data_IF_758688073183
#
_entry.id   IF_758688073183
#
_cell.length_a   1.000
_cell.length_b   1.000
_cell.length_c   1.000
_cell.angle_alpha   90.00
_cell.angle_beta   90.00
_cell.angle_gamma   90.00
#
_symmetry.space_group_name_H-M   'P 1'
#
loop_
_entity.id
_entity.type
_entity.pdbx_description
1 polymer ?
#
# COMPACT_ATOMS: atom_id res chain seq x y z
N UNK A 1 -19.53 78.16 13.79
CA UNK A 1 -18.84 78.97 14.75
C UNK A 1 -19.45 78.03 15.85
N UNK A 2 -18.70 78.25 17.35
CA UNK A 2 -18.71 77.76 18.39
C UNK A 2 -18.61 76.02 18.78
N UNK A 3 -17.90 75.68 19.19
CA UNK A 3 -17.86 74.94 20.20
C UNK A 3 -17.92 75.57 21.55
N UNK A 4 -18.03 75.57 22.81
CA UNK A 4 -17.80 74.65 23.22
C UNK A 4 -18.84 73.58 24.26
N UNK A 5 -19.15 72.68 24.96
CA UNK A 5 -18.14 72.76 26.53
C UNK A 5 -18.03 71.44 27.19
N UNK A 6 -17.15 70.52 27.67
CA UNK A 6 -17.50 69.37 28.87
C UNK A 6 -16.83 70.02 29.77
N UNK A 7 -17.46 69.86 31.28
CA UNK A 7 -16.54 69.46 32.35
C UNK A 7 -16.81 68.00 32.82
N UNK A 8 -15.55 67.72 33.54
CA UNK A 8 -15.05 67.17 34.98
C UNK A 8 -16.33 67.31 36.23
N UNK A 9 -17.02 66.36 36.63
CA UNK A 9 -16.00 65.50 37.80
C UNK A 9 -17.07 64.59 38.08
N UNK A 10 -16.80 63.23 39.26
CA UNK A 10 -15.76 62.35 39.81
C UNK A 10 -16.12 61.10 40.59
N UNK A 11 -15.37 60.43 40.92
CA UNK A 11 -15.56 59.14 41.65
C UNK A 11 -16.19 58.07 41.85
N UNK A 12 -15.89 56.95 41.89
CA UNK A 12 -16.76 55.80 42.52
C UNK A 12 -16.19 54.33 42.40
N UNK A 13 -15.69 53.66 43.40
CA UNK A 13 -14.75 52.19 43.54
C UNK A 13 -15.67 51.38 43.82
N UNK A 14 -15.90 50.14 43.30
CA UNK A 14 -16.70 48.68 43.74
C UNK A 14 -16.53 47.69 42.70
N UNK A 15 -15.82 46.44 43.41
CA UNK A 15 -15.39 45.35 43.12
C UNK A 15 -16.33 44.34 43.40
N UNK A 16 -17.47 43.42 43.23
CA UNK A 16 -17.74 42.38 43.37
C UNK A 16 -19.29 42.05 42.38
N UNK A 17 -19.42 41.13 41.31
CA UNK A 17 -18.34 39.77 41.80
C UNK A 17 -19.59 38.58 41.01
N UNK A 18 -19.22 37.67 40.35
CA UNK A 18 -19.85 36.33 39.97
C UNK A 18 -20.80 36.32 39.22
N UNK A 19 -20.32 36.46 37.92
CA UNK A 19 -21.89 36.25 36.38
C UNK A 19 -21.78 34.50 36.11
N UNK A 20 -22.31 34.36 35.85
CA UNK A 20 -23.02 33.21 34.77
C UNK A 20 -22.86 31.86 35.31
N UNK A 21 -23.26 31.16 36.51
CA UNK A 21 -23.57 30.00 36.59
C UNK A 21 -24.83 29.41 35.05
N UNK A 22 -23.75 28.97 33.82
CA UNK A 22 -24.75 28.68 32.61
C UNK A 22 -23.68 27.19 32.29
N UNK A 23 -24.62 26.12 32.60
CA UNK A 23 -23.74 24.31 32.61
C UNK A 23 -24.38 23.96 30.91
N UNK A 24 -23.06 24.82 30.15
CA UNK A 24 -23.19 24.13 28.83
C UNK A 24 -23.04 22.68 28.88
N UNK A 25 -24.77 21.94 28.93
CA UNK A 25 -24.27 20.51 28.28
C UNK A 25 -24.09 20.68 27.13
N UNK A 26 -22.92 20.69 26.70
CA UNK A 26 -22.03 20.28 25.08
C UNK A 26 -23.18 18.47 24.97
N UNK A 27 -24.29 19.06 24.33
CA UNK A 27 -24.17 17.25 23.06
C UNK A 27 -23.00 17.05 22.71
N UNK A 28 -22.22 16.23 23.15
CA UNK A 28 -21.20 15.44 22.28
C UNK A 28 -22.43 14.90 21.20
N UNK A 29 -22.44 15.50 19.83
CA UNK A 29 -23.00 14.50 18.86
C UNK A 29 -21.99 13.33 18.73
N UNK A 30 -22.47 12.17 19.20
CA UNK A 30 -21.57 11.03 18.30
C UNK A 30 -22.33 10.99 17.66
N UNK A 31 -21.90 11.17 16.29
CA UNK A 31 -22.03 10.67 14.98
C UNK A 31 -21.91 9.28 14.90
N UNK A 32 -22.68 8.32 15.36
CA UNK A 32 -22.66 7.03 15.53
C UNK A 32 -22.40 6.76 13.66
N UNK A 33 -20.92 6.73 13.44
CA UNK A 33 -21.11 5.98 11.85
C UNK A 33 -21.92 4.80 11.47
N UNK A 34 -22.58 5.69 10.62
CA UNK A 34 -23.71 4.68 9.88
C UNK A 34 -23.58 3.78 9.55
N UNK A 35 -24.18 2.41 9.55
CA UNK A 35 -23.58 0.90 9.45
C UNK A 35 -23.03 1.13 7.92
N UNK A 36 -21.79 0.79 7.65
CA UNK A 36 -21.35 0.70 6.33
C UNK A 36 -21.92 -1.03 5.66
N UNK A 37 -23.02 -0.89 4.45
CA UNK A 37 -23.90 -2.11 4.42
C UNK A 37 -22.59 -2.49 3.70
N UNK A 38 -22.85 -4.38 4.15
CA UNK A 38 -21.49 -5.28 3.82
C UNK A 38 -22.18 -5.84 1.95
N UNK A 39 -21.78 -4.84 1.16
CA UNK A 39 -22.13 -5.88 -0.40
C UNK A 39 -21.43 -6.56 -0.83
N UNK A 40 -21.76 -7.79 -0.86
CA UNK A 40 -21.20 -9.40 -0.92
C UNK A 40 -20.99 -9.15 -3.11
N UNK A 41 -20.15 -9.79 -3.40
CA UNK A 41 -19.83 -9.76 -5.00
C UNK A 41 -20.79 -10.94 -5.51
N UNK A 42 -21.59 -11.12 -6.32
CA UNK A 42 -22.70 -12.21 -6.73
C UNK A 42 -21.89 -12.21 -7.90
N UNK A 43 -21.31 -11.47 -8.63
CA UNK A 43 -20.29 -11.91 -10.34
C UNK A 43 -19.17 -12.28 -9.83
N UNK A 44 -18.92 -13.26 -9.33
CA UNK A 44 -17.25 -14.31 -9.43
C UNK A 44 -15.98 -13.60 -10.51
N UNK A 45 -16.17 -13.82 -11.41
CA UNK A 45 -15.78 -13.65 -13.10
C UNK A 45 -16.39 -12.84 -13.54
N UNK A 46 -15.89 -11.65 -13.51
CA UNK A 46 -17.25 -10.60 -14.31
C UNK A 46 -16.35 -11.05 -15.68
N UNK A 47 -16.93 -9.88 -16.99
CA UNK A 47 -16.22 -10.11 -18.16
C UNK A 47 -15.19 -9.05 -18.52
N UNK A 48 -14.23 -9.41 -18.82
CA UNK A 48 -12.75 -8.26 -19.58
C UNK A 48 -13.33 -7.07 -19.49
N UNK A 49 -14.40 -6.57 -19.65
CA UNK A 49 -15.12 -5.15 -20.11
C UNK A 49 -15.59 -4.55 -19.05
N UNK A 50 -15.70 -5.21 -17.69
CA UNK A 50 -16.03 -4.91 -16.49
C UNK A 50 -15.59 -4.23 -15.55
N UNK A 51 -16.49 -3.38 -15.26
CA UNK A 51 -15.35 -1.86 -14.07
C UNK A 51 -16.08 -2.57 -12.44
N UNK A 52 -14.90 -2.29 -11.45
CA UNK A 52 -15.08 -2.75 -10.21
C UNK A 52 -16.37 -1.88 -9.67
N UNK A 53 -17.00 -1.07 -10.04
CA UNK A 53 -17.62 0.02 -9.52
C UNK A 53 -19.22 -0.28 -10.47
N UNK A 54 -19.18 -1.44 -11.67
CA UNK A 54 -20.23 -1.53 -12.37
C UNK A 54 -21.31 -2.57 -11.44
N UNK A 55 -22.64 -1.96 -11.48
CA UNK A 55 -23.67 -2.97 -10.24
C UNK A 55 -23.74 -4.12 -10.88
N UNK A 56 -23.51 -4.25 -12.05
CA UNK A 56 -23.61 -6.13 -12.34
C UNK A 56 -22.34 -6.71 -11.03
N UNK A 57 -21.67 -6.14 -10.45
CA UNK A 57 -20.67 -7.32 -9.99
C UNK A 57 -21.30 -7.29 -8.86
N UNK A 58 -22.08 -6.48 -8.14
CA UNK A 58 -22.71 -6.16 -6.91
C UNK A 58 -24.56 -6.12 -6.55
N UNK A 59 -24.90 -7.66 -7.12
CA UNK A 59 -26.22 -7.79 -7.02
C UNK A 59 -27.42 -6.75 -7.41
N UNK A 60 -26.76 -6.19 -9.04
CA UNK A 60 -27.11 -4.70 -9.34
C UNK A 60 -27.79 -3.61 -8.52
N UNK A 61 -26.98 -3.75 -7.21
CA UNK A 61 -26.45 -2.44 -6.40
C UNK A 61 -25.79 -1.04 -6.59
N UNK A 62 -25.70 -0.56 -7.10
CA UNK A 62 -25.35 0.77 -7.42
C UNK A 62 -24.00 0.48 -6.56
N UNK A 63 -22.63 1.11 -7.23
CA UNK A 63 -21.60 1.17 -6.02
C UNK A 63 -21.53 3.01 -5.63
N UNK A 64 -22.28 2.85 -4.39
CA UNK A 64 -22.36 4.09 -3.47
C UNK A 64 -21.25 3.54 -2.20
N UNK A 65 -21.13 5.35 -2.10
CA UNK A 65 -20.43 5.47 -0.67
C UNK A 65 -21.12 5.72 0.88
N UNK A 66 -20.60 5.64 1.51
CA UNK A 66 -21.04 4.58 3.04
C UNK A 66 -21.73 3.15 2.85
N UNK A 67 -20.84 2.21 2.23
CA UNK A 67 -21.13 0.75 2.10
C UNK A 67 -19.95 0.43 1.96
N UNK A 68 -19.33 -0.73 2.40
CA UNK A 68 -18.27 -1.78 2.31
C UNK A 68 -18.46 -3.02 1.22
N UNK A 69 -17.70 -2.79 0.41
CA UNK A 69 -17.74 -4.10 -0.75
C UNK A 69 -16.88 -5.31 -0.82
N UNK A 70 -17.26 -6.48 -0.64
CA UNK A 70 -16.82 -7.63 0.10
C UNK A 70 -16.59 -8.54 -1.99
N UNK A 71 -15.67 -9.24 -1.73
CA UNK A 71 -15.33 -9.70 -2.73
C UNK A 71 -15.87 -11.61 -2.06
N UNK A 72 -16.21 -12.16 -3.12
CA UNK A 72 -16.18 -13.86 -2.99
C UNK A 72 -15.30 -14.83 -3.45
N UNK A 73 -14.54 -15.72 -3.05
CA UNK A 73 -14.16 -16.94 -3.69
C UNK A 73 -15.35 -17.63 -4.31
N UNK A 74 -15.30 -18.21 -5.62
CA UNK A 74 -15.54 -19.29 -6.21
C UNK A 74 -15.18 -20.55 -5.80
N UNK A 75 -16.06 -21.83 -5.89
CA UNK A 75 -16.16 -22.79 -6.02
C UNK A 75 -14.77 -23.29 -7.06
N UNK A 76 -14.92 -22.67 -8.43
CA UNK A 76 -14.40 -23.06 -9.74
C UNK A 76 -12.75 -22.44 -9.76
N UNK A 77 -11.99 -23.39 -9.96
CA UNK A 77 -10.39 -23.31 -10.01
C UNK A 77 -10.35 -23.34 -11.28
N UNK A 78 -9.90 -21.61 -11.76
CA UNK A 78 -9.70 -21.02 -12.98
C UNK A 78 -9.05 -19.92 -12.83
N UNK A 79 -7.55 -20.60 -12.33
CA UNK A 79 -6.58 -20.60 -13.18
C UNK A 79 -5.30 -20.26 -13.17
N UNK A 80 -4.26 -20.65 -13.23
CA UNK A 80 -2.92 -20.35 -13.52
C UNK A 80 -1.82 -20.17 -12.27
N UNK A 81 -2.05 -20.85 -10.96
CA UNK A 81 -1.39 -21.09 -10.53
C UNK A 81 0.23 -20.55 -10.49
N UNK A 82 0.61 -19.37 -9.73
CA UNK A 82 2.20 -19.30 -9.77
C UNK A 82 2.70 -19.90 -8.93
N UNK A 83 4.25 -20.35 -8.30
CA UNK A 83 4.77 -20.55 -7.04
C UNK A 83 5.89 -19.32 -6.26
N UNK A 84 5.61 -18.86 -5.81
CA UNK A 84 7.06 -18.49 -4.76
C UNK A 84 7.30 -18.53 -3.57
N UNK A 85 8.80 -18.74 -3.05
CA UNK A 85 9.13 -19.22 -1.78
C UNK A 85 8.57 -20.27 -1.83
N UNK A 86 7.68 -21.56 -2.33
CA UNK A 86 7.29 -22.43 -2.27
C UNK A 86 5.73 -22.60 -1.95
N UNK A 87 4.97 -21.32 -1.56
CA UNK A 87 3.69 -21.06 -1.61
C UNK A 87 3.23 -21.12 -3.09
N UNK A 88 2.47 -21.11 -3.65
CA UNK A 88 1.47 -21.68 -4.46
C UNK A 88 0.22 -21.02 -4.72
N UNK A 89 0.26 -20.03 -5.27
CA UNK A 89 -0.70 -18.60 -5.33
C UNK A 89 -1.67 -19.27 -6.41
N UNK A 90 -3.56 -19.31 -6.22
CA UNK A 90 -4.27 -19.43 -6.60
C UNK A 90 -5.20 -18.52 -6.15
N UNK A 91 -6.41 -18.28 -7.18
CA UNK A 91 -7.97 -17.52 -6.73
C UNK A 91 -8.82 -18.41 -7.72
N UNK A 92 -10.04 -18.28 -6.57
CA UNK A 92 -11.50 -18.85 -7.00
C UNK A 92 -12.14 -17.22 -7.66
N UNK A 93 -12.02 -16.17 -7.57
CA UNK A 93 -12.68 -15.11 -7.99
C UNK A 93 -12.06 -13.59 -8.33
N UNK A 94 -12.43 -12.81 -9.50
CA UNK A 94 -11.62 -11.95 -9.39
C UNK A 94 -12.68 -10.73 -9.21
N UNK A 95 -11.78 -9.40 -9.10
CA UNK A 95 -13.04 -8.08 -9.19
C UNK A 95 -11.96 -7.24 -10.32
N UNK A 96 -12.07 -6.70 -11.16
CA UNK A 96 -11.34 -6.38 -12.22
C UNK A 96 -11.94 -4.55 -12.49
N UNK A 97 -10.77 -3.40 -12.83
CA UNK A 97 -10.72 -2.44 -13.85
C UNK A 97 -10.96 -2.61 -15.33
N UNK A 98 -12.13 -2.13 -15.98
CA UNK A 98 -12.23 -2.30 -17.39
C UNK A 98 -10.79 -2.21 -18.24
N UNK A 99 -10.24 -3.13 -19.14
CA UNK A 99 -10.02 -2.71 -20.62
C UNK A 99 -10.70 -2.36 -21.42
N UNK A 100 -11.28 -0.94 -22.09
CA UNK A 100 -11.69 -0.42 -23.11
C UNK A 100 -10.66 -0.39 -24.08
N UNK A 101 -11.44 0.06 -25.62
CA UNK A 101 -10.25 0.55 -26.15
C UNK A 101 -10.09 2.22 -25.72
N UNK A 102 -11.14 2.64 -25.22
CA UNK A 102 -10.62 3.94 -24.59
C UNK A 102 -10.13 3.96 -22.94
N UNK A 103 -8.98 4.94 -22.93
CA UNK A 103 -8.58 5.10 -21.79
C UNK A 103 -9.23 5.78 -20.34
N UNK A 104 -9.72 4.98 -19.72
CA UNK A 104 -10.83 5.98 -18.58
C UNK A 104 -10.25 5.71 -16.99
N UNK A 105 -10.09 6.47 -16.25
CA UNK A 105 -9.82 6.38 -14.96
C UNK A 105 -10.92 5.96 -14.29
N UNK A 106 -10.78 4.80 -12.95
CA UNK A 106 -12.10 4.38 -12.16
C UNK A 106 -11.74 4.61 -11.17
N UNK A 107 -13.22 4.97 -10.15
CA UNK A 107 -12.90 5.35 -8.95
C UNK A 107 -13.56 4.54 -8.17
N UNK A 108 -13.49 3.38 -7.16
CA UNK A 108 -14.22 3.23 -6.59
C UNK A 108 -14.66 3.87 -5.30
N UNK A 109 -16.33 3.95 -5.85
CA UNK A 109 -17.30 4.66 -5.43
C UNK A 109 -17.76 4.49 -3.83
N UNK A 110 -17.52 3.19 -3.52
CA UNK A 110 -17.94 2.80 -1.65
C UNK A 110 -16.54 2.73 -1.15
N UNK A 111 -16.64 2.97 0.23
CA UNK A 111 -15.45 3.16 1.61
C UNK A 111 -14.17 2.30 1.10
N UNK A 112 -14.53 0.95 1.13
CA UNK A 112 -13.46 0.19 1.44
C UNK A 112 -14.22 -0.94 0.28
N UNK A 113 -12.93 -1.32 -0.38
CA UNK A 113 -12.93 -2.77 -0.92
C UNK A 113 -12.42 -4.13 -0.35
N UNK A 114 -13.07 -4.85 0.41
CA UNK A 114 -12.68 -6.15 1.30
C UNK A 114 -12.27 -7.20 -0.27
N UNK A 115 -10.84 -7.23 -0.10
CA UNK A 115 -10.49 -8.17 -0.61
C UNK A 115 -10.39 -9.97 0.20
N UNK A 116 -11.44 -10.62 0.05
CA UNK A 116 -11.52 -12.06 0.33
C UNK A 116 -10.40 -12.97 0.21
N UNK A 117 -9.79 -14.41 0.72
CA UNK A 117 -8.75 -15.10 0.69
C UNK A 117 -8.99 -15.68 -0.58
N UNK A 118 -8.24 -16.42 -1.58
CA UNK A 118 -8.13 -16.42 -2.75
C UNK A 118 -9.15 -15.81 -4.01
N UNK A 119 -8.99 -14.32 -3.50
CA UNK A 119 -9.56 -13.69 -4.77
C UNK A 119 -8.69 -12.32 -5.15
N UNK A 120 -9.16 -12.18 -6.33
CA UNK A 120 -7.62 -11.17 -7.51
C UNK A 120 -8.31 -9.93 -7.21
N UNK A 121 -7.81 -8.86 -7.71
CA UNK A 121 -8.04 -7.50 -8.33
C UNK A 121 -7.29 -7.17 -8.97
N UNK A 122 -7.77 -7.02 -10.17
CA UNK A 122 -6.95 -6.95 -11.42
C UNK A 122 -7.44 -5.63 -12.16
N UNK A 123 -6.48 -4.80 -12.01
CA UNK A 123 -5.55 -3.83 -12.79
C UNK A 123 -4.96 -3.76 -13.89
N UNK A 124 -6.26 -2.90 -15.13
CA UNK A 124 -6.14 -2.67 -16.08
C UNK A 124 -6.03 -1.73 -16.78
N UNK A 125 -4.58 -2.12 -17.10
CA UNK A 125 -4.17 0.08 -17.04
C UNK A 125 -3.26 -0.06 -19.13
N UNK A 126 -4.33 0.96 -19.84
CA UNK A 126 -3.63 1.29 -20.57
C UNK A 126 -3.07 2.75 -21.17
N UNK A 127 -1.88 3.28 -21.48
CA UNK A 127 -1.82 4.65 -21.68
C UNK A 127 -1.99 5.54 -20.43
N UNK A 128 -1.62 5.10 -19.17
CA UNK A 128 -1.60 5.68 -17.77
C UNK A 128 -2.38 5.66 -17.10
N UNK A 129 -3.64 4.86 -16.89
CA UNK A 129 -4.75 4.80 -16.23
C UNK A 129 -4.45 4.71 -14.72
N UNK A 130 -5.12 5.81 -13.70
CA UNK A 130 -5.25 5.62 -12.65
C UNK A 130 -6.60 4.82 -12.11
N UNK A 131 -6.66 3.70 -11.35
CA UNK A 131 -8.00 3.40 -10.07
C UNK A 131 -7.28 3.58 -9.58
N UNK A 132 -8.68 4.36 -8.51
CA UNK A 132 -8.55 4.41 -7.14
C UNK A 132 -9.18 3.90 -6.26
N UNK A 133 -9.12 3.56 -5.26
CA UNK A 133 -9.43 2.30 -4.08
C UNK A 133 -9.03 2.27 -3.07
N UNK A 134 -10.18 2.23 -1.73
CA UNK A 134 -9.74 2.03 -0.53
C UNK A 134 -9.46 0.18 -0.80
N UNK A 135 -8.57 -0.69 -0.88
CA UNK A 135 -8.38 -1.75 -0.78
C UNK A 135 -8.06 -2.26 0.54
N UNK A 136 -8.70 -3.14 0.86
CA UNK A 136 -8.56 -4.47 3.07
C UNK A 136 -7.60 -5.48 1.82
N UNK A 137 -6.76 -5.79 2.06
CA UNK A 137 -5.98 -7.26 1.72
C UNK A 137 -5.79 -8.51 2.71
N UNK A 138 -6.79 -9.38 2.80
CA UNK A 138 -6.89 -10.53 3.80
C UNK A 138 -5.66 -11.46 2.88
N UNK A 139 -5.50 -12.64 3.77
CA UNK A 139 -4.29 -13.66 3.50
C UNK A 139 -4.86 -14.31 2.23
N UNK A 140 -3.63 -14.91 1.19
CA UNK A 140 -4.23 -15.54 -0.23
C UNK A 140 -4.51 -14.25 -1.04
N UNK A 141 -5.42 -13.18 -0.53
CA UNK A 141 -5.57 -11.99 -1.73
C UNK A 141 -4.74 -11.09 -2.33
N UNK A 142 -4.90 -10.65 -3.70
CA UNK A 142 -3.89 -9.90 -4.41
C UNK A 142 -4.56 -8.83 -5.57
N UNK A 143 -3.67 -8.14 -5.84
CA UNK A 143 -3.65 -7.12 -6.68
C UNK A 143 -2.73 -7.22 -7.66
N UNK A 144 -2.82 -7.43 -9.08
CA UNK A 144 -1.91 -7.48 -9.96
C UNK A 144 -2.77 -7.00 -11.35
N UNK A 145 -1.72 -6.14 -11.87
CA UNK A 145 -1.35 -5.61 -12.93
C UNK A 145 -1.52 -6.52 -14.24
N UNK A 146 -2.83 -6.82 -14.76
CA UNK A 146 -2.77 -7.86 -15.91
C UNK A 146 -2.53 -7.32 -17.27
N UNK A 147 -2.33 -7.00 -18.53
CA UNK A 147 -2.46 -6.73 -19.57
C UNK A 147 -3.62 -6.74 -20.23
N UNK A 148 -3.78 -5.65 -21.54
CA UNK A 148 -5.08 -5.81 -22.03
C UNK A 148 -4.73 -6.72 -23.63
N UNK A 149 -4.99 -6.37 -24.28
CA UNK A 149 -5.09 -7.69 -25.38
C UNK A 149 -4.04 -6.50 -26.30
N UNK A 150 -2.86 -6.97 -26.64
CA UNK A 150 -1.94 -6.39 -27.51
C UNK A 150 -1.78 -5.20 -27.62
N UNK A 151 -0.24 -4.74 -26.98
CA UNK A 151 0.53 -3.75 -26.76
C UNK A 151 1.35 -4.18 -25.86
N UNK A 152 2.70 -2.51 -26.33
CA UNK A 152 4.33 -3.00 -25.42
C UNK A 152 3.91 -1.13 -24.53
N UNK A 153 4.61 -1.25 -23.96
CA UNK A 153 4.48 -0.09 -23.09
C UNK A 153 3.01 0.13 -21.90
N UNK A 154 2.27 -0.93 -21.59
CA UNK A 154 1.20 -0.48 -21.08
C UNK A 154 1.25 -0.09 -19.24
N UNK A 155 0.86 0.89 -18.73
CA UNK A 155 1.15 1.29 -17.47
C UNK A 155 -0.67 0.98 -16.62
N UNK A 156 -0.45 1.26 -15.71
CA UNK A 156 -1.14 1.28 -14.40
C UNK A 156 -1.30 1.61 -13.49
N UNK A 157 -2.11 2.42 -12.47
CA UNK A 157 -1.46 3.42 -11.32
C UNK A 157 -2.53 3.18 -10.57
N UNK A 158 -2.21 2.61 -9.52
CA UNK A 158 -3.20 2.50 -8.57
C UNK A 158 -3.14 3.55 -7.17
N UNK A 159 -4.14 4.30 -6.60
CA UNK A 159 -4.31 5.19 -5.54
C UNK A 159 -5.57 4.68 -5.00
N UNK A 160 -5.35 5.80 -3.65
CA UNK A 160 -5.96 5.75 -2.75
C UNK A 160 -5.05 5.16 -1.20
N UNK A 161 -6.35 3.85 -1.31
CA UNK A 161 -5.27 2.81 0.04
C UNK A 161 -5.35 1.71 -0.11
N UNK A 162 -3.92 0.37 0.35
CA UNK A 162 -3.70 -0.74 0.79
C UNK A 162 -3.64 -1.07 2.20
N UNK A 163 -4.47 -1.74 2.81
CA UNK A 163 -4.37 -2.05 4.15
C UNK A 163 -4.04 -3.12 3.97
N UNK A 164 -3.36 -4.22 4.65
CA UNK A 164 -3.41 -5.36 5.29
C UNK A 164 -3.48 -5.66 6.22
N UNK A 165 -4.70 -6.65 6.69
CA UNK A 165 -4.59 -7.40 7.72
C UNK A 165 -2.94 -8.22 8.77
N UNK A 166 -3.48 -7.72 9.89
CA UNK A 166 -2.62 -8.24 10.74
C UNK A 166 -2.27 -10.05 10.46
N UNK A 167 -0.83 -10.46 10.14
CA UNK A 167 -0.59 -11.66 9.64
C UNK A 167 -0.79 -12.12 8.58
N UNK A 168 -1.43 -11.15 7.45
CA UNK A 168 -2.13 -11.51 6.02
C UNK A 168 -0.77 -11.87 5.13
N UNK A 169 -0.39 -12.97 4.43
CA UNK A 169 0.61 -13.77 3.34
C UNK A 169 -0.42 -12.97 2.43
N UNK A 170 0.11 -11.76 1.24
CA UNK A 170 -0.56 -10.94 -0.15
C UNK A 170 0.12 -10.83 -0.66
N UNK A 171 -0.18 -10.83 -2.08
CA UNK A 171 0.49 -10.46 -3.22
C UNK A 171 0.32 -9.11 -4.22
N UNK A 172 1.02 -8.82 -4.26
CA UNK A 172 1.18 -7.62 -5.44
C UNK A 172 2.09 -7.39 -6.39
N UNK A 173 1.39 -7.23 -7.98
CA UNK A 173 2.22 -6.94 -8.73
C UNK A 173 2.01 -7.22 -10.17
N UNK A 174 2.91 -7.07 -11.39
CA UNK A 174 2.85 -7.38 -12.50
C UNK A 174 2.68 -8.44 -13.28
N UNK A 175 1.67 -9.21 -14.09
CA UNK A 175 1.07 -10.55 -14.62
C UNK A 175 1.02 -10.53 -15.83
N UNK A 176 1.87 -9.62 -16.68
CA UNK A 176 1.95 -9.60 -18.02
C UNK A 176 3.53 -10.36 -18.66
N UNK A 177 3.82 -10.26 -20.05
CA UNK A 177 4.80 -10.80 -20.52
C UNK A 177 5.69 -9.71 -21.09
N UNK A 178 5.87 -9.05 -20.47
CA UNK A 178 6.74 -7.60 -20.96
C UNK A 178 6.32 -6.68 -21.19
N UNK A 179 7.17 -5.28 -20.39
CA UNK A 179 6.64 -3.86 -21.15
C UNK A 179 5.38 -3.31 -20.43
N UNK A 180 5.25 -3.82 -19.30
CA UNK A 180 4.60 -3.48 -18.43
C UNK A 180 4.84 -2.85 -17.30
N UNK A 181 4.02 -1.61 -16.37
CA UNK A 181 4.43 -0.80 -15.57
C UNK A 181 3.31 -1.33 -14.78
N UNK A 182 2.78 -1.60 -13.27
CA UNK A 182 2.80 -1.17 -12.06
C UNK A 182 3.02 -0.33 -11.20
N UNK A 183 2.36 1.16 -11.23
CA UNK A 183 2.27 2.69 -10.30
C UNK A 183 1.65 2.15 -9.27
N UNK A 184 2.31 2.06 -8.10
CA UNK A 184 1.35 2.73 -6.66
C UNK A 184 1.16 3.44 -6.07
N UNK A 185 0.34 4.68 -5.76
CA UNK A 185 0.79 5.54 -5.64
C UNK A 185 -0.54 5.98 -4.03
N UNK A 186 -1.11 4.51 -3.76
CA UNK A 186 -1.59 4.29 -3.06
C UNK A 186 -1.09 4.85 -1.36
N UNK A 187 -1.56 4.63 -0.28
CA UNK A 187 -0.95 4.83 1.13
C UNK A 187 -1.45 3.34 1.53
N UNK A 188 0.67 2.50 2.11
CA UNK A 188 0.28 1.04 2.44
C UNK A 188 0.24 1.06 4.06
N UNK A 189 -0.50 0.33 4.72
CA UNK A 189 -0.59 -0.16 5.73
C UNK A 189 -0.42 -1.79 6.26
N UNK A 190 -0.26 -2.17 7.52
CA UNK A 190 -0.49 -3.38 8.00
C UNK A 190 0.57 -3.65 9.02
N UNK A 191 0.21 -4.56 9.70
CA UNK A 191 0.64 -5.17 11.14
C UNK A 191 1.96 -5.59 11.12
N UNK A 192 2.74 -6.23 12.04
CA UNK A 192 3.60 -7.00 12.14
C UNK A 192 3.30 -8.41 11.47
N UNK A 193 3.67 -9.13 10.67
CA UNK A 193 3.75 -10.71 10.88
C UNK A 193 3.04 -10.35 9.30
N UNK A 194 2.43 -9.80 9.04
CA UNK A 194 1.91 -9.48 7.37
C UNK A 194 2.91 -9.60 6.25
N UNK A 195 2.79 -9.74 5.37
CA UNK A 195 4.01 -10.16 4.47
C UNK A 195 3.43 -9.74 2.78
N UNK A 196 3.82 -8.28 2.25
CA UNK A 196 3.41 -8.23 1.08
C UNK A 196 4.64 -8.78 -0.22
N UNK A 197 4.01 -9.55 -0.50
CA UNK A 197 4.98 -9.86 -1.82
C UNK A 197 4.67 -9.23 -3.46
N UNK A 198 5.91 -8.36 -3.42
CA UNK A 198 5.59 -7.68 -5.00
C UNK A 198 6.59 -8.73 -5.94
N UNK A 199 5.76 -9.16 -6.76
CA UNK A 199 5.63 -9.99 -8.07
C UNK A 199 6.35 -9.52 -9.16
N UNK A 200 7.18 -9.96 -10.65
CA UNK A 200 7.20 -9.66 -11.63
C UNK A 200 7.22 -10.52 -12.50
N UNK A 201 5.98 -10.87 -13.27
CA UNK A 201 5.89 -11.99 -14.53
C UNK A 201 7.05 -11.87 -15.35
N UNK A 202 6.64 -12.76 -16.58
CA UNK A 202 7.79 -12.85 -17.31
C UNK A 202 8.28 -11.74 -18.31
N UNK A 203 9.50 -11.40 -18.65
CA UNK A 203 9.44 -10.38 -19.68
C UNK A 203 10.97 -11.08 -20.66
N UNK A 204 11.19 -10.43 -21.36
CA UNK A 204 12.63 -10.99 -22.46
C UNK A 204 12.98 -9.65 -22.54
N UNK A 205 14.88 -9.89 -22.53
CA UNK A 205 15.58 -8.80 -22.84
C UNK A 205 15.13 -7.60 -24.01
N UNK A 206 14.67 -6.30 -23.21
CA UNK A 206 14.38 -5.02 -24.11
C UNK A 206 12.66 -5.31 -24.01
N UNK A 207 12.13 -6.09 -23.39
CA UNK A 207 10.70 -6.04 -23.07
C UNK A 207 10.25 -6.07 -21.28
N UNK A 208 10.61 -5.56 -21.04
CA UNK A 208 10.82 -5.88 -19.36
C UNK A 208 9.98 -5.42 -18.34
N UNK A 209 9.45 -5.60 -17.10
CA UNK A 209 8.88 -5.72 -16.19
C UNK A 209 8.92 -4.41 -15.47
N UNK A 210 8.22 -3.21 -14.78
CA UNK A 210 8.84 -2.25 -13.84
C UNK A 210 7.87 -2.38 -12.96
N UNK A 211 7.63 -1.99 -11.57
CA UNK A 211 7.06 -2.21 -10.34
C UNK A 211 7.50 -0.92 -9.32
N UNK A 212 6.61 0.26 -9.10
CA UNK A 212 6.88 1.00 -8.36
C UNK A 212 6.07 1.67 -7.53
N UNK A 213 6.48 1.93 -6.09
CA UNK A 213 5.77 2.13 -4.89
C UNK A 213 5.89 3.63 -4.61
N UNK A 214 5.12 4.38 -4.84
CA UNK A 214 5.47 6.10 -4.57
C UNK A 214 4.64 6.68 -4.11
N UNK A 215 3.85 5.97 -3.10
CA UNK A 215 2.56 6.32 -2.01
C UNK A 215 3.20 6.15 -0.94
N UNK A 216 2.47 6.52 0.19
CA UNK A 216 3.31 6.63 1.78
C UNK A 216 3.18 5.16 1.87
N UNK A 217 4.11 4.65 2.46
CA UNK A 217 4.36 3.37 2.91
C UNK A 217 5.32 3.42 4.66
N UNK A 218 4.82 4.36 5.08
CA UNK A 218 5.35 4.32 6.64
C UNK A 218 4.46 4.12 7.65
N UNK A 219 3.36 3.60 7.00
CA UNK A 219 2.76 2.81 8.35
C UNK A 219 2.10 1.60 8.04
N UNK A 220 3.43 0.86 7.16
CA UNK A 220 3.97 -0.70 7.11
C UNK A 220 4.50 -1.24 7.86
N UNK A 221 4.06 -2.28 8.75
CA UNK A 221 4.95 -2.46 9.85
C UNK A 221 5.72 -4.80 9.56
N UNK A 222 5.10 -4.77 8.29
CA UNK A 222 4.98 -6.38 7.87
C UNK A 222 6.41 -6.46 6.87
N UNK A 223 6.13 -7.42 6.39
CA UNK A 223 8.04 -7.73 5.45
C UNK A 223 7.05 -7.40 3.60
N UNK A 224 7.68 -6.61 2.71
CA UNK A 224 8.08 -6.34 1.95
C UNK A 224 8.79 -7.27 1.22
N UNK A 225 8.22 -8.24 0.61
CA UNK A 225 9.02 -9.60 0.20
C UNK A 225 9.04 -9.67 -1.43
N UNK A 226 10.11 -9.32 -2.48
CA UNK A 226 10.80 -9.19 -3.24
C UNK A 226 11.00 -10.17 -4.09
N UNK A 227 10.03 -11.08 -5.22
CA UNK A 227 10.62 -12.49 -5.73
C UNK A 227 10.11 -12.69 -6.92
N UNK A 228 10.70 -13.83 -7.94
CA UNK A 228 10.28 -13.92 -8.82
C UNK A 228 9.75 -15.51 -8.97
N UNK A 229 8.35 -15.67 -10.17
CA UNK A 229 8.21 -16.63 -9.96
C UNK A 229 8.43 -18.05 -10.36
N UNK A 230 8.50 -19.06 -9.19
CA UNK A 230 9.93 -19.98 -9.55
C UNK A 230 9.32 -20.93 -10.35
N UNK A 231 7.94 -21.82 -10.38
CA UNK A 231 7.64 -22.63 -11.45
C UNK A 231 6.08 -21.60 -11.90
N UNK A 232 5.82 -22.02 -13.21
CA UNK A 232 4.44 -21.91 -14.01
C UNK A 232 4.61 -21.58 -15.18
N UNK A 233 3.49 -21.43 -16.08
CA UNK A 233 3.59 -20.54 -17.27
C UNK A 233 3.65 -19.42 -17.73
N UNK A 234 4.28 -18.66 -16.49
CA UNK A 234 4.30 -16.95 -16.36
C UNK A 234 6.01 -16.34 -16.27
N UNK A 235 6.70 -17.53 -16.68
CA UNK A 235 8.22 -17.98 -16.97
C UNK A 235 9.13 -16.62 -16.26
N UNK A 236 11.03 -16.74 -17.11
CA UNK A 236 11.68 -16.32 -16.34
C UNK A 236 11.43 -14.66 -16.32
N UNK A 237 11.49 -13.60 -15.76
CA UNK A 237 11.71 -12.22 -15.21
C UNK A 237 12.29 -12.00 -16.09
N UNK A 238 12.60 -10.95 -17.06
CA UNK A 238 12.99 -10.57 -18.16
C UNK A 238 14.22 -9.52 -17.38
N UNK A 239 15.63 -9.97 -17.75
CA UNK A 239 16.52 -9.16 -17.21
C UNK A 239 16.80 -8.04 -17.31
N UNK A 240 17.00 -7.40 -16.20
CA UNK A 240 16.83 -5.29 -16.45
C UNK A 240 15.08 -5.16 -16.04
N UNK A 241 13.98 -5.76 -15.87
CA UNK A 241 13.01 -5.41 -14.80
C UNK A 241 13.05 -5.10 -13.52
N UNK A 242 12.63 -3.84 -12.71
CA UNK A 242 12.81 -3.17 -11.61
C UNK A 242 11.49 -3.52 -10.56
N UNK A 243 11.90 -3.04 -9.60
CA UNK A 243 11.12 -2.50 -8.60
C UNK A 243 12.37 -1.50 -8.03
N UNK A 244 10.87 -0.39 -7.65
CA UNK A 244 11.64 0.74 -6.79
C UNK A 244 10.49 1.19 -5.94
N UNK A 245 11.16 1.59 -4.62
CA UNK A 245 10.07 2.39 -3.70
C UNK A 245 10.86 4.56 -4.00
N UNK A 246 9.60 5.44 -3.98
CA UNK A 246 10.01 6.69 -3.90
C UNK A 246 10.22 6.79 -2.71
N UNK A 247 11.30 7.69 -2.51
CA UNK A 247 12.24 8.38 -1.24
C UNK A 247 10.54 8.62 -0.17
N UNK A 248 11.14 7.69 1.03
CA UNK A 248 10.36 7.30 2.16
C UNK A 248 10.99 6.61 3.36
N UNK A 249 10.48 6.08 4.16
CA UNK A 249 10.57 5.44 5.28
C UNK A 249 9.93 4.62 6.12
N UNK A 250 10.25 3.84 5.98
CA UNK A 250 9.17 2.59 6.98
C UNK A 250 10.34 1.76 7.94
N UNK A 251 10.10 2.58 8.89
CA UNK A 251 10.80 2.28 10.35
C UNK A 251 10.79 0.73 10.79
N UNK A 252 9.29 0.49 10.73
CA UNK A 252 8.93 -1.16 11.09
C UNK A 252 9.09 -1.95 10.40
N UNK A 253 9.25 -1.67 8.67
CA UNK A 253 8.98 -2.70 8.14
C UNK A 253 10.50 -3.38 7.62
N UNK A 254 10.40 -4.80 7.40
CA UNK A 254 11.23 -5.35 6.61
C UNK A 254 11.31 -5.66 5.11
N UNK A 255 12.66 -4.96 4.62
CA UNK A 255 12.71 -5.31 2.80
C UNK A 255 13.37 -6.73 3.02
N UNK A 256 12.84 -7.75 2.03
CA UNK A 256 13.33 -8.50 1.63
C UNK A 256 13.77 -8.64 0.38
N UNK A 257 14.80 -9.65 -0.71
CA UNK A 257 15.20 -9.82 -1.58
C UNK A 257 15.63 -11.01 -2.14
N UNK A 258 14.80 -11.64 -3.12
CA UNK A 258 15.64 -12.86 -3.44
C UNK A 258 16.69 -12.41 -4.20
N UNK A 259 18.16 -13.23 -3.88
CA UNK A 259 19.33 -13.39 -4.35
C UNK A 259 20.06 -14.10 -5.78
N UNK A 260 20.30 -13.50 -6.38
CA UNK A 260 20.49 -13.83 -7.92
C UNK A 260 19.62 -13.67 -8.84
N UNK A 261 18.36 -12.95 -8.49
CA UNK A 261 17.09 -12.63 -9.06
C UNK A 261 17.24 -12.13 -10.55
N UNK A 262 16.60 -12.40 -11.46
CA UNK A 262 16.29 -11.84 -12.76
C UNK A 262 16.21 -10.42 -12.68
N UNK A 263 15.42 -9.59 -11.75
CA UNK A 263 15.22 -8.60 -11.58
C UNK A 263 15.93 -7.44 -11.24
N UNK A 264 16.16 -6.15 -10.95
CA UNK A 264 16.97 -5.13 -10.48
C UNK A 264 16.26 -4.47 -9.03
N UNK A 265 16.54 -4.37 -7.92
CA UNK A 265 15.97 -2.83 -7.52
C UNK A 265 16.69 -2.03 -7.80
N UNK A 266 16.25 -0.71 -7.41
CA UNK A 266 16.35 0.46 -8.65
C UNK A 266 16.57 1.42 -7.67
N UNK A 267 17.91 1.31 -7.12
CA UNK A 267 18.30 2.53 -5.99
C UNK A 267 18.44 4.14 -6.69
N UNK A 268 16.96 4.73 -6.93
CA UNK A 268 17.15 5.67 -7.69
C UNK A 268 16.68 7.42 -6.48
N UNK A 269 16.52 6.77 -5.63
CA UNK A 269 16.25 7.90 -4.15
C UNK A 269 16.35 7.25 -2.90
N UNK A 270 16.48 8.14 -2.08
CA UNK A 270 16.93 7.62 -0.53
C UNK A 270 15.62 7.17 0.46
N UNK A 271 15.37 5.78 0.51
CA UNK A 271 14.83 5.11 1.40
C UNK A 271 15.49 4.44 2.25
N UNK A 272 14.08 4.30 3.27
CA UNK A 272 14.70 3.39 4.48
C UNK A 272 13.90 2.57 5.29
N UNK A 273 14.12 1.43 5.74
CA UNK A 273 13.36 0.32 6.32
C UNK A 273 13.68 0.14 7.92
N UNK A 274 13.17 -0.82 8.76
CA UNK A 274 13.60 -1.16 9.78
C UNK A 274 14.62 -2.12 10.13
N UNK A 275 14.60 -3.59 8.73
CA UNK A 275 14.85 -4.30 8.53
C UNK A 275 15.58 -4.40 6.96
N UNK A 276 16.56 -4.56 6.44
CA UNK A 276 17.08 -5.64 5.35
C UNK A 276 17.34 -6.68 5.28
N UNK A 277 16.91 -7.58 4.20
CA UNK A 277 17.62 -9.23 3.93
C UNK A 277 18.21 -9.05 2.78
N UNK A 278 19.00 -9.95 2.51
CA UNK A 278 19.09 -9.87 0.97
C UNK A 278 19.75 -11.95 0.75
N UNK A 279 18.61 -12.24 0.36
CA UNK A 279 18.66 -13.82 0.38
C UNK A 279 18.28 -14.63 1.51
N UNK A 280 19.53 -15.71 2.10
CA UNK A 280 19.42 -16.31 3.01
C UNK A 280 20.51 -15.75 3.70
N UNK A 281 20.77 -14.80 3.42
CA UNK A 281 21.68 -14.13 4.59
C UNK A 281 21.25 -13.24 5.74
N UNK A 282 22.11 -13.13 7.09
CA UNK A 282 21.26 -12.19 7.69
C UNK A 282 21.15 -10.55 7.57
N UNK A 283 19.93 -10.37 8.26
CA UNK A 283 19.47 -8.88 8.07
C UNK A 283 21.13 -7.48 8.03
N UNK A 284 21.27 -6.93 7.08
CA UNK A 284 22.35 -5.76 7.16
C UNK A 284 22.41 -5.26 8.24
N UNK A 285 23.07 -4.66 8.91
CA UNK A 285 23.30 -4.05 10.13
C UNK A 285 22.88 -3.00 10.07
N UNK A 286 22.51 -2.05 10.97
CA UNK A 286 21.67 -0.39 11.07
C UNK A 286 23.18 0.65 10.57
N UNK A 287 22.85 1.45 8.95
CA UNK A 287 23.51 1.87 8.48
C UNK A 287 22.85 2.61 7.40
N UNK A 288 23.44 3.96 6.81
CA UNK A 288 22.95 3.53 4.89
C UNK A 288 23.78 3.14 4.38
N UNK A 289 23.34 2.81 3.30
CA UNK A 289 24.11 1.85 2.18
C UNK A 289 23.92 2.85 0.87
N UNK A 290 24.98 3.10 0.16
CA UNK A 290 24.98 3.66 -1.43
C UNK A 290 25.10 2.05 -2.53
N UNK A 291 25.18 2.60 -3.70
CA UNK A 291 25.23 1.35 -4.55
C UNK A 291 26.78 0.92 -4.66
N UNK A 292 27.77 1.20 -4.49
CA UNK A 292 29.35 1.16 -4.24
C UNK A 292 29.63 0.16 -2.93
N UNK A 293 28.83 0.53 -1.84
CA UNK A 293 28.86 -0.08 -0.38
C UNK A 293 28.11 -1.25 -0.51
N UNK A 294 27.18 -1.62 -1.80
CA UNK A 294 26.45 -3.07 -1.33
C UNK A 294 27.04 -3.84 -2.20
N UNK A 295 27.79 -3.03 -3.17
CA UNK A 295 28.49 -4.17 -4.51
C UNK A 295 29.84 -4.48 -3.57
N UNK A 296 30.40 -3.49 -3.05
CA UNK A 296 31.66 -4.11 -1.81
C UNK A 296 31.17 -5.51 -0.79
N UNK A 297 29.68 -4.96 -0.31
CA UNK A 297 29.27 -6.31 0.40
C UNK A 297 29.29 -7.45 -0.58
N UNK A 298 29.16 -7.56 -2.08
CA UNK A 298 29.00 -9.00 -2.58
C UNK A 298 27.14 -8.63 -3.24
N UNK A 299 26.61 -7.62 -3.00
CA UNK A 299 24.90 -7.33 -3.37
C UNK A 299 24.57 -6.64 -4.49
N UNK A 300 25.56 -5.94 -5.16
CA UNK A 300 25.24 -5.01 -6.21
C UNK A 300 24.54 -5.16 -7.56
N UNK A 301 25.14 -6.59 -7.54
CA UNK A 301 24.43 -7.38 -9.02
C UNK A 301 22.89 -7.55 -9.01
N UNK A 302 22.28 -7.41 -7.79
CA UNK A 302 20.92 -7.41 -7.13
C UNK A 302 20.18 -5.67 -7.67
N UNK A 303 21.18 -4.53 -7.80
CA UNK A 303 20.96 -2.96 -7.66
C UNK A 303 21.05 -2.59 -8.45
N UNK A 304 20.39 -1.50 -9.24
CA UNK A 304 20.97 -0.37 -10.30
C UNK A 304 21.90 0.54 -9.51
N UNK A 305 22.66 0.83 -9.96
CA UNK A 305 23.22 2.10 -9.19
C UNK A 305 22.85 3.27 -10.09
N UNK A 306 21.58 4.01 -9.40
CA UNK A 306 20.95 5.23 -9.82
C UNK A 306 20.94 6.46 -9.10
N UNK A 307 21.76 6.37 -8.00
CA UNK A 307 22.50 7.39 -7.19
C UNK A 307 21.82 7.53 -5.85
N UNK A 308 20.82 6.69 -5.70
CA UNK A 308 19.81 6.81 -4.73
C UNK A 308 20.52 6.44 -2.99
N UNK A 309 19.98 5.59 -1.99
CA UNK A 309 21.14 5.25 -0.67
C UNK A 309 19.60 4.18 -0.25
N UNK A 310 19.82 3.45 0.61
CA UNK A 310 19.07 2.42 1.30
C UNK A 310 19.92 2.36 2.98
N UNK A 311 18.94 3.36 3.76
CA UNK A 311 19.20 3.13 5.35
C UNK A 311 18.42 2.30 6.06
N UNK A 312 19.32 1.11 6.65
CA UNK A 312 18.69 0.26 7.91
C UNK A 312 18.47 1.30 9.06
N UNK A 313 17.41 1.18 9.54
CA UNK A 313 17.07 1.87 10.71
C UNK A 313 17.31 0.91 11.79
N UNK A 314 18.20 1.26 12.85
CA UNK A 314 18.21 0.38 14.17
C UNK A 314 16.59 0.06 14.83
N UNK A 315 16.31 -1.07 14.69
CA UNK A 315 15.21 -1.33 15.86
C UNK A 315 15.42 -0.17 17.20
N UNK A 316 14.04 0.52 17.37
CA UNK A 316 14.18 1.08 18.41
C UNK A 316 13.79 0.22 19.76
N UNK A 317 15.92 0.15 20.15
CA UNK A 317 15.62 -1.17 21.10
C UNK A 317 15.09 -1.07 22.34
N UNK A 318 14.32 -1.99 22.85
CA UNK A 318 13.70 -2.18 23.93
C UNK A 318 14.18 -2.11 25.54
N UNK A 319 15.40 -2.27 25.30
CA UNK A 319 16.55 -1.53 26.45
C UNK A 319 16.25 0.20 26.83
N UNK A 320 16.05 0.59 25.79
CA UNK A 320 15.94 2.31 25.60
C UNK A 320 14.67 3.21 26.30
N UNK A 321 13.71 2.15 25.69
CA UNK A 321 12.44 2.57 25.72
C UNK A 321 12.64 1.92 27.26
N UNK A 322 13.03 0.86 27.64
CA UNK A 322 13.04 0.13 28.88
C UNK A 322 13.74 1.52 29.97
N UNK A 323 14.76 2.07 29.86
CA UNK A 323 15.29 3.06 30.55
C UNK A 323 14.58 4.51 30.69
N UNK A 324 13.96 5.06 29.29
CA UNK A 324 12.89 5.89 29.48
C UNK A 324 11.43 5.85 30.77
N UNK A 325 10.97 4.52 30.78
CA UNK A 325 10.16 4.46 31.49
C UNK A 325 10.70 4.20 33.09
N UNK A 326 11.99 3.28 33.33
CA UNK A 326 12.78 3.18 34.65
C UNK A 326 12.79 5.23 35.17
N UNK A 327 13.02 5.99 34.12
CA UNK A 327 13.42 7.18 34.63
C UNK A 327 12.18 8.17 34.97
N UNK A 328 10.83 7.70 34.40
CA UNK A 328 9.62 8.23 34.79
C UNK A 328 9.25 7.90 36.05
N UNK A 329 9.50 6.74 36.17
CA UNK A 329 8.97 6.12 37.70
C UNK A 329 9.77 6.11 38.27
N UNK A 330 11.13 6.45 38.39
CA UNK A 330 11.80 7.03 39.56
C UNK A 330 11.70 8.58 39.92
N UNK A 331 11.38 9.78 39.05
CA UNK A 331 11.42 10.55 39.19
C UNK A 331 9.79 10.56 40.03
N UNK A 332 8.91 9.86 39.64
CA UNK A 332 7.53 9.67 40.35
C UNK A 332 7.55 9.10 41.82
N UNK A 333 8.62 9.06 42.57
CA UNK A 333 9.34 8.41 43.77
C UNK A 333 10.12 9.24 44.53
N UNK A 334 10.29 10.44 44.35
CA UNK A 334 10.95 11.61 45.35
C UNK A 334 9.87 12.96 45.03
#
# INVERSE_FOLDING_TARGET
>A
MHTPTAPYTSHGKGFSGKSALFGTFGMICVTSLAHAALVTQTNLNPNTSTFWNNASVWNNTTVEAGNDYQSVAGATDLGTSFTLDGVAWNYGSNVRDTSGSTPVSSQFAGDRLIMEANTRLLLKGKAGITSTANVVLRNDSHIFHAPDSGGTNRTATLAGSITVNNGALVAMGVRGNGGDTLTVTSTISGGVGSTMVLVLGSGTAGNVNHMRINGDYSAYAGTFYLGTPTTGSLGVTGEGSTFSFAAGSAPFATLQLEPNANYKFDLNSSISFGSVAIGADPALPAGSYDWDELDSLGYGASFLNNGGTLTVIPEASSSLLGLLASSLLLRRRR
#
